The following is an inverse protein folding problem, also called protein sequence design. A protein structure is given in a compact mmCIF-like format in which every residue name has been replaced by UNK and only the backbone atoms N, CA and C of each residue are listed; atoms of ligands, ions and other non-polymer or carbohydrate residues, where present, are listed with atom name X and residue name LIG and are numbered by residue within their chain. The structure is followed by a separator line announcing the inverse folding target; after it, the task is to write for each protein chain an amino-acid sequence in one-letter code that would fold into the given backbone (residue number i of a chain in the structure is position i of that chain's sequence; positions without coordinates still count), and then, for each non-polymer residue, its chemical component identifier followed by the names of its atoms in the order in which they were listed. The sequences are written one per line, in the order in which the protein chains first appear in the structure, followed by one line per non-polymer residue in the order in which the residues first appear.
data_IF_711748312864
#
_entry.id   IF_711748312864
#
_cell.length_a   1.000
_cell.length_b   1.000
_cell.length_c   1.000
_cell.angle_alpha   90.00
_cell.angle_beta   90.00
_cell.angle_gamma   90.00
#
_symmetry.space_group_name_H-M   'P 1'
#
loop_
_entity.id
_entity.type
_entity.pdbx_description
1 polymer ?
#
# COMPACT_ATOMS: atom_id res chain seq x y z
N UNK A 1 2.98 -15.11 -28.82
CA UNK A 1 1.94 -15.39 -27.66
C UNK A 1 2.59 -13.75 -27.27
N UNK A 2 1.07 -12.67 -26.87
CA UNK A 2 1.39 -11.67 -26.29
C UNK A 2 2.36 -11.55 -24.64
N UNK A 3 3.02 -11.02 -23.78
CA UNK A 3 3.60 -11.06 -22.77
C UNK A 3 1.90 -10.65 -21.83
N UNK A 4 1.25 -11.74 -20.67
CA UNK A 4 0.66 -11.35 -20.00
C UNK A 4 0.95 -10.21 -18.75
N UNK A 5 0.28 -9.25 -18.70
CA UNK A 5 0.11 -8.40 -17.78
C UNK A 5 -0.24 -8.91 -16.42
N UNK A 6 0.11 -8.91 -15.12
CA UNK A 6 0.00 -9.83 -14.15
C UNK A 6 0.37 -8.52 -12.73
N UNK A 7 -0.68 -7.87 -12.27
CA UNK A 7 -0.50 -7.11 -11.09
C UNK A 7 -0.42 -7.58 -9.76
N UNK A 8 0.16 -7.52 -9.28
CA UNK A 8 0.55 -8.70 -7.82
C UNK A 8 0.24 -7.72 -6.38
N UNK A 9 -0.45 -7.93 -5.91
CA UNK A 9 -0.61 -7.25 -4.17
C UNK A 9 -0.28 -7.49 -3.08
N UNK A 10 0.82 -7.51 -2.76
CA UNK A 10 1.75 -7.99 -1.91
C UNK A 10 0.77 -7.67 -0.48
N UNK A 11 0.03 -8.38 0.33
CA UNK A 11 -0.08 -8.09 1.80
C UNK A 11 1.27 -7.88 2.84
N UNK A 12 0.82 -7.81 4.12
CA UNK A 12 1.02 -6.77 5.36
C UNK A 12 2.20 -8.24 5.67
N UNK A 13 1.69 -9.23 5.72
CA UNK A 13 2.12 -10.67 6.39
C UNK A 13 3.43 -10.91 5.14
N UNK A 14 3.51 -10.56 3.89
CA UNK A 14 4.06 -11.03 2.87
C UNK A 14 5.34 -10.12 3.09
N UNK A 15 5.87 -8.96 3.77
CA UNK A 15 6.66 -8.13 4.21
C UNK A 15 7.24 -7.66 5.83
N UNK A 16 6.57 -8.91 6.83
CA UNK A 16 6.68 -8.27 7.63
C UNK A 16 6.49 -6.88 8.36
N UNK A 17 7.16 -6.74 9.86
CA UNK A 17 7.02 -6.15 10.92
C UNK A 17 7.87 -5.06 10.79
N UNK A 18 9.18 -5.55 11.31
CA UNK A 18 10.24 -4.99 11.33
C UNK A 18 11.00 -5.17 10.23
N UNK A 19 12.53 -4.48 10.46
CA UNK A 19 13.46 -4.39 9.39
C UNK A 19 14.59 -5.74 9.17
N UNK A 20 14.53 -6.74 10.18
CA UNK A 20 15.27 -7.72 9.59
C UNK A 20 13.88 -8.49 8.98
N UNK A 21 12.66 -8.67 9.42
CA UNK A 21 11.60 -9.75 8.96
C UNK A 21 11.44 -8.81 7.61
N UNK A 22 11.45 -7.51 7.19
CA UNK A 22 11.19 -7.35 6.03
C UNK A 22 12.23 -7.43 4.94
N UNK A 23 13.39 -8.03 5.35
CA UNK A 23 14.80 -8.41 4.32
C UNK A 23 14.48 -10.02 4.52
N UNK A 24 13.84 -10.35 4.88
CA UNK A 24 13.47 -12.22 4.85
C UNK A 24 12.38 -11.76 3.53
N UNK A 25 11.20 -11.30 4.08
CA UNK A 25 10.24 -10.93 3.03
C UNK A 25 10.50 -10.93 1.73
N UNK A 26 11.09 -9.65 2.07
CA UNK A 26 11.31 -8.96 0.43
C UNK A 26 11.84 -10.22 -0.34
N UNK A 27 12.64 -11.38 0.04
CA UNK A 27 13.83 -12.26 -0.35
C UNK A 27 12.85 -13.52 -1.52
N UNK A 28 11.69 -13.82 -0.21
CA UNK A 28 10.51 -14.78 -0.43
C UNK A 28 9.75 -14.06 -1.94
N UNK A 29 9.19 -12.75 -1.37
CA UNK A 29 8.60 -12.19 -2.72
C UNK A 29 9.02 -12.21 -3.68
N UNK A 30 10.62 -11.70 -3.76
CA UNK A 30 11.74 -11.87 -4.72
C UNK A 30 11.31 -13.24 -5.83
N UNK A 31 11.28 -14.19 -5.23
CA UNK A 31 11.39 -15.31 -5.96
C UNK A 31 9.83 -15.78 -6.42
N UNK A 32 8.60 -15.72 -5.70
CA UNK A 32 7.69 -15.66 -6.40
C UNK A 32 7.51 -14.41 -7.64
N UNK A 33 7.87 -13.27 -7.58
CA UNK A 33 8.14 -12.02 -8.80
C UNK A 33 8.56 -12.62 -9.63
N UNK A 34 10.45 -13.55 -9.59
CA UNK A 34 11.26 -13.75 -10.74
C UNK A 34 10.53 -14.81 -11.39
N UNK A 35 9.85 -16.28 -10.55
CA UNK A 35 8.82 -17.39 -11.47
C UNK A 35 7.78 -16.35 -12.26
N UNK A 36 7.13 -15.33 -12.18
CA UNK A 36 6.38 -14.63 -12.75
C UNK A 36 7.05 -14.23 -14.48
N UNK A 37 7.90 -13.41 -14.01
CA UNK A 37 8.97 -12.87 -14.67
C UNK A 37 9.46 -13.99 -15.81
N UNK A 38 9.68 -15.29 -15.25
CA UNK A 38 10.28 -16.47 -16.02
C UNK A 38 9.52 -16.93 -16.52
N UNK A 39 7.98 -17.15 -16.24
CA UNK A 39 6.95 -17.50 -17.16
C UNK A 39 6.59 -16.81 -18.02
N UNK A 40 7.34 -15.37 -18.62
CA UNK A 40 7.05 -14.20 -19.47
C UNK A 40 5.78 -13.25 -18.99
N UNK A 41 5.55 -12.94 -17.81
CA UNK A 41 4.78 -12.03 -17.17
C UNK A 41 5.31 -10.41 -17.41
N UNK A 42 4.87 -10.12 -18.18
CA UNK A 42 5.24 -8.27 -17.29
C UNK A 42 4.29 -8.05 -15.84
N UNK A 43 5.40 -7.58 -14.88
CA UNK A 43 4.99 -7.65 -13.57
C UNK A 43 4.72 -6.53 -13.06
N UNK A 44 3.69 -5.63 -12.15
CA UNK A 44 3.56 -4.79 -11.61
C UNK A 44 3.59 -5.35 -10.07
N UNK A 45 3.80 -4.45 -9.45
CA UNK A 45 3.91 -4.75 -7.70
C UNK A 45 3.31 -3.73 -7.20
N UNK A 46 2.36 -3.82 -6.34
CA UNK A 46 1.67 -3.24 -5.32
C UNK A 46 1.94 -3.46 -4.19
N UNK A 47 2.14 -3.32 -2.61
CA UNK A 47 2.41 -3.64 -1.31
C UNK A 47 2.03 -2.74 -0.40
N UNK A 48 1.45 -3.40 0.55
CA UNK A 48 0.71 -3.06 1.79
C UNK A 48 2.31 -2.16 2.48
N UNK A 49 1.73 -1.28 3.65
CA UNK A 49 2.34 -0.15 4.62
C UNK A 49 2.60 -0.19 5.74
N UNK A 50 1.30 -0.89 6.39
CA UNK A 50 0.84 -0.14 7.76
C UNK A 50 1.75 -0.10 8.58
N UNK A 51 2.88 -1.67 9.10
CA UNK A 51 3.24 -1.39 10.25
C UNK A 51 4.43 -0.23 9.81
N UNK A 52 5.45 0.23 8.53
CA UNK A 52 6.33 1.14 8.62
C UNK A 52 5.57 2.63 8.12
N UNK A 53 4.34 3.05 7.67
CA UNK A 53 3.71 3.81 7.59
C UNK A 53 3.57 4.63 9.09
N UNK A 54 2.75 3.65 9.91
CA UNK A 54 3.05 3.88 11.78
C UNK A 54 4.00 4.22 12.09
N UNK A 55 5.09 3.13 11.87
CA UNK A 55 6.61 3.63 12.69
C UNK A 55 7.09 5.17 11.93
N UNK A 56 7.10 5.13 10.91
CA UNK A 56 7.64 6.48 10.23
C UNK A 56 6.90 7.49 10.91
N UNK A 57 5.77 8.00 11.00
CA UNK A 57 4.23 8.47 11.59
C UNK A 57 5.15 9.16 12.39
N UNK A 58 4.57 8.01 13.46
CA UNK A 58 5.13 8.10 15.29
C UNK A 58 6.58 8.75 15.14
N UNK A 59 7.75 8.12 14.55
CA UNK A 59 9.31 8.90 14.69
C UNK A 59 9.32 9.80 14.25
N UNK A 60 8.79 10.51 13.03
CA UNK A 60 8.51 11.88 12.85
C UNK A 60 7.98 12.94 13.94
N UNK A 61 6.78 12.53 14.14
CA UNK A 61 5.72 13.40 15.05
C UNK A 61 6.36 13.22 16.60
N UNK A 62 6.91 12.17 17.18
CA UNK A 62 7.57 12.18 18.37
C UNK A 62 9.04 13.63 18.30
N UNK A 63 9.31 13.60 17.31
CA UNK A 63 10.82 13.97 17.18
C UNK A 63 10.60 15.64 16.80
N UNK A 64 9.44 15.88 16.10
CA UNK A 64 9.52 17.14 16.22
C UNK A 64 8.36 17.48 16.93
N UNK A 65 7.94 17.07 18.31
CA UNK A 65 7.89 17.75 19.42
C UNK A 65 9.11 18.10 20.36
N UNK A 66 9.93 17.03 19.83
CA UNK A 66 11.57 17.29 20.82
C UNK A 66 11.70 18.75 20.23
N UNK A 67 11.89 18.82 18.58
CA UNK A 67 12.70 19.76 18.32
C UNK A 67 11.26 20.90 17.53
N UNK A 68 11.30 22.14 18.02
CA UNK A 68 10.13 22.60 17.29
C UNK A 68 10.51 23.30 16.33
N UNK A 69 11.78 23.51 15.74
CA UNK A 69 12.38 23.85 14.67
C UNK A 69 12.02 23.10 13.76
N UNK A 70 11.79 21.76 13.70
CA UNK A 70 11.41 20.41 12.65
C UNK A 70 9.67 20.66 12.77
N UNK A 71 8.97 20.35 11.12
CA UNK A 71 7.61 20.27 11.17
C UNK A 71 7.16 19.14 11.16
N UNK A 72 5.93 18.62 11.97
CA UNK A 72 5.41 17.27 11.62
C UNK A 72 5.07 16.77 10.41
N UNK A 73 5.14 15.59 10.43
CA UNK A 73 5.16 14.77 8.75
C UNK A 73 3.66 14.79 8.92
N UNK A 74 2.97 14.91 7.66
CA UNK A 74 1.71 14.76 7.25
C UNK A 74 1.26 13.53 7.31
N UNK A 75 0.63 12.81 7.08
CA UNK A 75 0.08 11.37 6.73
C UNK A 75 0.83 11.15 5.29
N UNK A 76 0.65 12.02 3.95
CA UNK A 76 1.20 11.76 2.76
C UNK A 76 2.54 11.81 2.56
N UNK A 77 3.17 12.68 3.39
CA UNK A 77 4.26 12.42 3.60
C UNK A 77 4.80 11.27 3.82
N UNK A 78 4.16 10.45 4.99
CA UNK A 78 4.79 9.42 5.70
C UNK A 78 4.24 7.97 4.86
N UNK A 79 3.56 8.54 3.79
CA UNK A 79 2.85 7.50 2.81
C UNK A 79 4.05 6.87 1.87
N UNK A 80 4.38 8.29 1.47
CA UNK A 80 5.75 8.65 0.38
C UNK A 80 6.88 8.13 0.68
N UNK A 81 7.39 8.39 2.13
CA UNK A 81 8.24 7.36 2.47
C UNK A 81 8.44 6.42 2.56
N UNK A 82 7.13 5.60 3.28
CA UNK A 82 7.22 4.37 3.07
C UNK A 82 7.08 3.62 1.86
N UNK A 83 6.80 4.42 0.88
CA UNK A 83 6.79 3.50 -0.25
C UNK A 83 8.60 3.53 -1.15
N UNK A 84 9.26 4.46 -0.84
CA UNK A 84 10.51 4.46 -0.93
C UNK A 84 11.13 3.26 -0.13
N UNK A 85 10.85 3.29 1.56
CA UNK A 85 11.74 2.51 2.43
C UNK A 85 11.38 0.87 1.87
N UNK A 86 9.71 0.39 1.72
CA UNK A 86 9.74 -0.64 1.20
C UNK A 86 9.86 -1.03 -0.30
N UNK A 87 9.64 -0.06 -1.25
CA UNK A 87 10.16 -0.28 -2.79
C UNK A 87 11.63 -0.52 -2.74
N UNK A 88 12.49 0.21 -1.96
CA UNK A 88 13.62 -0.12 -2.38
C UNK A 88 14.63 -1.89 -1.29
N UNK A 89 13.80 -2.12 -0.18
CA UNK A 89 14.03 -3.29 -0.21
C UNK A 89 13.38 -4.19 -1.32
N UNK A 90 12.32 -4.08 -1.53
CA UNK A 90 11.57 -5.10 -2.72
C UNK A 90 12.47 -4.70 -4.12
N UNK A 91 12.47 -3.51 -4.86
CA UNK A 91 13.76 -3.31 -5.91
C UNK A 91 15.14 -4.18 -5.72
N UNK A 92 15.48 -4.26 -4.39
CA UNK A 92 17.00 -4.73 -4.44
C UNK A 92 17.17 -6.26 -4.61
N UNK A 93 16.06 -6.93 -3.67
CA UNK A 93 15.75 -8.16 -3.45
C UNK A 93 15.16 -8.91 -4.83
N UNK A 94 14.18 -8.39 -5.67
CA UNK A 94 13.93 -8.94 -7.30
C UNK A 94 15.25 -9.01 -7.94
N UNK A 95 15.78 -7.71 -8.09
CA UNK A 95 16.59 -7.28 -8.77
C UNK A 95 17.75 -8.24 -8.90
N UNK A 96 18.43 -8.96 -7.48
CA UNK A 96 19.12 -9.77 -7.47
C UNK A 96 18.67 -11.01 -7.81
N UNK A 97 17.45 -11.32 -7.45
CA UNK A 97 16.96 -13.00 -8.09
C UNK A 97 16.81 -12.98 -9.08
N UNK A 98 16.49 -11.97 -10.36
CA UNK A 98 16.28 -11.97 -11.53
C UNK A 98 17.72 -12.39 -11.99
N UNK A 99 18.72 -11.39 -11.66
CA UNK A 99 20.26 -11.41 -11.99
C UNK A 99 21.23 -13.16 -11.65
N UNK A 100 20.23 -13.66 -10.28
CA UNK A 100 20.49 -14.96 -10.67
C UNK A 100 20.22 -16.08 -11.18
N UNK A 101 19.48 -15.73 -11.77
CA UNK A 101 18.03 -16.30 -12.92
C UNK A 101 18.93 -16.23 -14.22
N UNK A 102 19.96 -15.46 -14.45
CA UNK A 102 20.14 -14.83 -15.82
C UNK A 102 19.26 -13.86 -16.90
N UNK A 103 18.43 -13.31 -15.65
CA UNK A 103 17.16 -12.35 -16.05
C UNK A 103 17.96 -11.34 -16.09
N UNK A 104 18.30 -10.28 -17.20
CA UNK A 104 18.73 -8.92 -17.03
C UNK A 104 17.19 -8.03 -17.67
N UNK A 105 16.15 -7.89 -16.25
CA UNK A 105 14.76 -6.69 -16.55
C UNK A 105 15.40 -5.86 -15.21
N UNK A 106 15.37 -4.50 -15.91
CA UNK A 106 15.13 -3.24 -14.56
C UNK A 106 13.73 -3.36 -13.90
N UNK A 107 14.17 -2.98 -12.81
CA UNK A 107 13.62 -3.54 -11.71
C UNK A 107 13.10 -1.82 -11.26
N UNK A 108 11.79 -1.10 -11.00
CA UNK A 108 11.71 0.55 -10.77
C UNK A 108 10.28 0.58 -9.75
N UNK A 109 10.90 1.19 -8.66
CA UNK A 109 9.81 1.74 -7.74
C UNK A 109 9.28 3.01 -8.22
N UNK A 110 8.03 3.56 -8.23
CA UNK A 110 7.50 4.55 -8.52
C UNK A 110 6.37 5.39 -7.49
N UNK A 111 7.07 6.17 -6.90
CA UNK A 111 6.17 7.03 -6.04
C UNK A 111 4.87 7.33 -6.73
N UNK A 112 3.72 6.86 -6.39
CA UNK A 112 2.74 6.23 -6.80
C UNK A 112 1.49 7.48 -6.11
N UNK A 113 0.92 8.37 -6.30
CA UNK A 113 -0.02 9.25 -5.83
C UNK A 113 -1.84 8.90 -6.75
N UNK A 114 -2.46 9.08 -5.90
CA UNK A 114 -3.94 8.36 -5.77
C UNK A 114 -4.88 9.10 -5.80
N UNK A 115 -5.75 9.84 -6.43
CA UNK A 115 -6.38 10.87 -5.87
C UNK A 115 -7.51 10.16 -5.48
N UNK A 116 -8.03 11.17 -4.34
CA UNK A 116 -9.44 10.83 -3.46
C UNK A 116 -10.55 11.89 -3.69
N UNK A 117 -11.81 11.71 -3.85
CA UNK A 117 -12.70 12.42 -3.61
C UNK A 117 -12.63 13.19 -2.17
N UNK A 118 -12.21 14.87 -2.45
CA UNK A 118 -12.62 15.32 -0.49
C UNK A 118 -14.00 15.02 0.05
N UNK A 119 -15.12 14.98 -0.30
CA UNK A 119 -16.10 14.55 -0.15
C UNK A 119 -16.78 12.70 -0.17
N UNK A 120 -16.11 11.76 0.18
CA UNK A 120 -15.93 10.57 0.38
C UNK A 120 -16.66 10.67 1.43
N UNK A 121 -17.63 9.60 1.82
CA UNK A 121 -18.41 9.56 3.01
C UNK A 121 -17.28 9.03 4.26
N UNK A 122 -16.25 8.41 4.12
CA UNK A 122 -14.96 7.67 4.92
C UNK A 122 -15.09 8.90 5.37
N UNK A 123 -14.16 10.20 4.99
CA UNK A 123 -14.43 11.85 6.28
C UNK A 123 -14.94 11.93 6.93
N UNK A 124 -16.41 11.27 6.85
CA UNK A 124 -17.38 11.89 8.00
C UNK A 124 -17.28 10.38 9.03
N UNK A 125 -17.24 8.80 8.24
CA UNK A 125 -17.14 8.01 9.10
C UNK A 125 -15.72 7.22 9.30
N UNK A 126 -14.52 8.07 9.99
CA UNK A 126 -13.45 6.90 9.90
C UNK A 126 -13.12 6.01 10.24
N UNK A 127 -12.86 4.89 9.81
CA UNK A 127 -12.70 3.51 11.05
C UNK A 127 -11.38 2.75 10.44
N UNK A 128 -10.15 3.35 9.76
CA UNK A 128 -9.14 2.83 9.61
C UNK A 128 -8.01 2.99 10.63
N UNK A 129 -7.93 2.15 11.47
CA UNK A 129 -7.13 2.05 12.49
C UNK A 129 -5.29 2.26 12.25
N UNK A 130 -4.82 3.18 12.43
CA UNK A 130 -3.63 3.23 12.59
C UNK A 130 -2.63 3.68 13.27
N UNK A 131 -1.18 3.29 13.80
CA UNK A 131 -0.46 3.88 14.63
C UNK A 131 -0.04 2.47 16.13
N UNK A 132 0.07 3.46 17.06
CA UNK A 132 0.51 2.84 18.21
C UNK A 132 -0.60 2.48 19.18
N UNK A 133 -0.49 2.04 20.25
CA UNK A 133 -1.92 1.97 20.98
C UNK A 133 -1.95 3.64 21.71
N UNK A 134 -2.91 4.11 22.42
CA UNK A 134 -2.54 5.61 22.95
C UNK A 134 -3.02 5.18 24.55
N UNK A 135 -2.61 6.22 25.34
CA UNK A 135 -3.27 6.06 26.75
C UNK A 135 -4.19 7.14 26.41
N UNK A 136 -5.26 6.98 27.70
CA UNK A 136 -6.65 7.72 27.79
C UNK A 136 -6.47 9.40 27.34
N UNK A 137 -5.34 9.67 28.49
CA UNK A 137 -4.75 11.46 28.04
C UNK A 137 -4.06 11.47 26.89
N UNK A 138 -2.84 10.41 26.19
CA UNK A 138 -3.03 10.80 24.77
C UNK A 138 -4.14 10.72 23.90
N UNK A 139 -5.05 9.83 23.82
CA UNK A 139 -6.35 10.14 23.07
C UNK A 139 -7.21 11.16 23.23
N UNK A 140 -7.24 11.69 24.71
CA UNK A 140 -7.87 12.99 24.28
C UNK A 140 -7.02 14.29 23.72
N UNK A 141 -5.54 13.77 24.22
CA UNK A 141 -5.32 14.79 23.19
C UNK A 141 -4.73 14.95 21.71
N UNK A 142 -4.98 13.90 21.05
CA UNK A 142 -5.25 13.70 19.89
C UNK A 142 -6.39 14.19 19.64
N UNK A 143 -7.75 14.30 20.16
CA UNK A 143 -9.13 14.56 20.03
C UNK A 143 -9.23 16.07 20.16
N UNK A 144 -8.11 16.80 20.91
CA UNK A 144 -8.29 17.80 20.81
C UNK A 144 -7.44 18.63 19.85
N UNK A 145 -6.43 17.83 19.07
CA UNK A 145 -5.99 18.48 17.76
C UNK A 145 -7.11 17.98 16.78
N UNK A 146 -8.31 17.63 16.59
CA UNK A 146 -8.94 17.36 15.41
C UNK A 146 -8.98 15.97 15.09
N UNK A 147 -8.49 15.10 16.05
CA UNK A 147 -8.14 13.59 15.11
C UNK A 147 -8.71 12.87 15.73
N UNK A 148 -9.39 11.93 15.01
CA UNK A 148 -10.32 10.49 15.28
C UNK A 148 -9.55 9.50 16.21
N UNK A 149 -10.24 9.27 17.31
CA UNK A 149 -9.47 7.95 17.77
C UNK A 149 -10.49 6.98 18.05
N UNK A 150 -10.47 5.41 18.18
CA UNK A 150 -11.45 4.44 18.68
C UNK A 150 -10.96 3.91 20.01
N UNK A 151 -11.68 3.56 20.93
CA UNK A 151 -11.34 2.39 22.02
C UNK A 151 -11.52 1.18 21.71
N UNK A 152 -10.42 0.27 21.93
CA UNK A 152 -10.88 -1.22 21.19
C UNK A 152 -11.20 -2.09 22.43
N UNK A 153 -11.54 -3.02 22.31
CA UNK A 153 -11.91 -4.19 23.35
C UNK A 153 -11.29 -4.20 24.86
N UNK A 154 -10.32 -4.29 24.38
CA UNK A 154 -9.24 -4.27 25.70
C UNK A 154 -9.04 -2.79 26.49
N UNK A 155 -9.62 -1.52 26.20
CA UNK A 155 -10.10 -0.70 26.53
C UNK A 155 -8.97 0.39 26.22
N UNK A 156 -8.08 -0.37 25.32
CA UNK A 156 -6.88 0.79 25.33
C UNK A 156 -7.52 1.69 23.85
N UNK A 157 -6.35 2.77 23.22
CA UNK A 157 -7.31 3.78 22.00
C UNK A 157 -6.24 3.48 20.96
N UNK A 158 -6.82 4.26 19.89
CA UNK A 158 -6.25 4.12 18.82
C UNK A 158 -6.58 4.89 17.70
N UNK A 159 -5.49 5.50 16.93
CA UNK A 159 -6.16 6.32 15.86
C UNK A 159 -6.65 5.34 14.67
N UNK A 160 -7.57 6.39 14.19
CA UNK A 160 -8.61 6.01 13.41
C UNK A 160 -7.85 6.96 11.66
N UNK A 161 -8.10 7.07 10.72
CA UNK A 161 -8.13 7.56 9.74
C UNK A 161 -9.54 7.38 8.38
N UNK A 162 -9.50 8.53 7.98
CA UNK A 162 -10.74 7.29 6.50
C UNK A 162 -9.61 7.11 5.77
N UNK A 163 -10.62 6.12 5.11
CA UNK A 163 -9.80 5.30 4.32
C UNK A 163 -10.77 5.48 2.68
N UNK A 164 -10.62 6.86 2.31
CA UNK A 164 -11.61 6.94 1.07
C UNK A 164 -10.94 5.79 -0.12
N UNK A 165 -11.89 6.34 -1.17
CA UNK A 165 -12.11 4.91 -2.45
C UNK A 165 -10.86 5.84 -3.33
N UNK A 166 -9.85 4.88 -4.10
CA UNK A 166 -9.50 5.15 -5.44
C UNK A 166 -10.02 5.84 -6.68
N UNK A 167 -9.22 7.05 -6.96
CA UNK A 167 -10.32 7.67 -8.44
C UNK A 167 -9.38 7.31 -9.43
N UNK A 168 -8.27 7.97 -9.63
CA UNK A 168 -7.15 8.22 -9.84
C UNK A 168 -5.85 7.46 -9.65
N UNK A 169 -4.94 7.16 -10.75
CA UNK A 169 -3.79 6.60 -10.35
C UNK A 169 -2.86 8.13 -11.19
N UNK A 170 -2.10 8.82 -10.44
CA UNK A 170 -1.44 9.72 -11.59
C UNK A 170 -0.73 9.71 -12.22
N UNK A 171 0.48 8.37 -11.69
CA UNK A 171 1.62 8.22 -12.29
C UNK A 171 1.46 6.88 -13.37
N UNK A 172 -0.17 6.30 -13.84
CA UNK A 172 -0.48 5.48 -14.24
C UNK A 172 0.78 5.86 -16.02
N UNK A 173 0.36 6.66 -16.41
CA UNK A 173 1.12 6.75 -17.79
C UNK A 173 2.51 6.26 -17.83
N UNK A 174 3.09 7.28 -16.59
CA UNK A 174 4.24 6.42 -16.23
C UNK A 174 4.92 5.03 -16.16
N UNK A 175 4.10 4.25 -15.20
CA UNK A 175 3.76 3.03 -14.98
C UNK A 175 3.78 2.35 -16.26
N UNK A 176 2.87 2.36 -17.38
CA UNK A 176 2.30 1.81 -18.23
C UNK A 176 3.61 1.72 -19.31
N UNK A 177 4.67 2.98 -19.48
CA UNK A 177 5.60 3.26 -20.18
C UNK A 177 6.42 1.87 -19.67
N UNK A 178 6.80 2.12 -18.82
CA UNK A 178 7.80 0.86 -17.84
C UNK A 178 7.58 -0.47 -17.95
N UNK A 179 6.45 -0.72 -18.29
CA UNK A 179 5.59 -2.31 -17.88
C UNK A 179 5.82 -3.03 -19.35
N UNK A 180 5.26 -1.44 -20.23
CA UNK A 180 5.66 -1.75 -21.77
C UNK A 180 6.73 -1.94 -22.51
N UNK A 181 8.40 -1.17 -21.63
CA UNK A 181 9.37 -1.25 -22.15
C UNK A 181 9.91 -2.73 -21.43
N UNK A 182 9.36 -3.36 -20.73
CA UNK A 182 9.39 -5.44 -20.35
C UNK A 182 9.86 -4.58 -18.86
N UNK A 183 9.80 -3.91 -18.02
CA UNK A 183 10.73 -3.42 -16.69
C UNK A 183 9.44 -4.42 -16.28
N UNK A 184 10.08 -4.42 -14.62
CA UNK A 184 9.68 -4.70 -13.67
C UNK A 184 8.98 -3.69 -12.39
N UNK A 185 8.11 -3.75 -12.09
CA UNK A 185 7.71 -2.13 -11.82
C UNK A 185 6.79 -2.47 -10.31
N UNK A 186 7.49 -1.48 -9.23
CA UNK A 186 6.31 -1.64 -7.91
C UNK A 186 5.91 -0.07 -7.95
N UNK A 187 4.56 -0.31 -8.09
CA UNK A 187 4.18 0.87 -7.60
C UNK A 187 2.64 0.70 -6.90
N UNK A 188 1.93 2.18 -6.86
CA UNK A 188 0.96 1.85 -5.61
C UNK A 188 1.06 0.87 -4.63
N UNK A 189 2.34 1.52 -3.60
CA UNK A 189 2.05 1.16 -2.68
C UNK A 189 1.56 1.32 -1.80
N UNK A 190 1.17 0.93 -0.63
CA UNK A 190 0.39 1.58 1.12
C UNK A 190 -1.37 1.73 0.38
N UNK A 191 -1.24 1.41 -0.86
CA UNK A 191 -2.95 1.78 -1.67
C UNK A 191 -2.52 3.10 -2.68
N UNK A 192 -1.12 3.81 -2.56
CA UNK A 192 -0.88 5.31 -3.22
C UNK A 192 -0.39 6.23 -1.95
N UNK A 193 -0.10 7.47 -2.05
CA UNK A 193 -0.04 8.25 -1.77
C UNK A 193 -1.29 9.59 -1.56
N UNK A 194 -1.92 9.57 -0.68
CA UNK A 194 -3.58 9.86 -1.13
C UNK A 194 -3.39 11.66 -1.39
N UNK A 195 -4.11 11.93 -2.32
CA UNK A 195 -3.89 13.74 -2.48
C UNK A 195 -5.52 14.00 -3.29
N UNK A 196 -5.68 15.11 -2.89
CA UNK A 196 -7.44 15.75 -3.71
C UNK A 196 -6.81 17.02 -4.56
N UNK A 197 -7.32 16.97 -5.90
CA UNK A 197 -6.73 17.70 -7.19
C UNK A 197 -7.38 19.00 -6.50
N UNK A 198 -7.00 20.40 -6.77
CA UNK A 198 -7.29 21.98 -6.53
C UNK A 198 -6.74 22.32 -7.63
N UNK A 199 -7.80 22.31 -8.46
CA UNK A 199 -7.18 23.40 -9.83
C UNK A 199 -6.17 22.29 -10.60
N UNK A 200 -4.72 23.02 -10.62
CA UNK A 200 -3.60 21.68 -10.86
C UNK A 200 -2.38 21.19 -9.94
N UNK A 201 -3.03 21.97 -8.97
CA UNK A 201 -2.25 21.22 -7.59
C UNK A 201 -2.82 20.12 -7.08
N UNK A 202 -1.67 18.89 -6.65
CA UNK A 202 -1.83 18.38 -5.57
C UNK A 202 -1.69 18.20 -4.13
N UNK A 203 -2.54 18.34 -3.38
CA UNK A 203 -2.57 18.24 -2.05
C UNK A 203 -3.27 16.90 -1.53
N UNK A 204 -1.62 16.64 -0.32
CA UNK A 204 -1.68 15.71 0.73
C UNK A 204 -3.22 15.51 1.36
N UNK A 205 -3.28 13.93 1.50
CA UNK A 205 -4.81 14.39 2.16
C UNK A 205 -4.13 13.36 3.81
N UNK A 206 -4.67 13.27 4.89
CA UNK A 206 -4.94 12.86 5.90
C UNK A 206 -6.10 11.59 5.84
N UNK A 207 -5.82 10.61 5.16
CA UNK A 207 -6.00 9.36 4.70
C UNK A 207 -4.92 8.53 4.64
N UNK A 208 -5.96 7.30 4.44
CA UNK A 208 -5.45 5.89 3.93
C UNK A 208 -6.11 5.26 3.04
N UNK A 209 -5.53 4.97 1.72
CA UNK A 209 -5.99 4.19 0.48
C UNK A 209 -5.75 2.67 0.51
N UNK A 210 -7.46 1.76 0.75
CA UNK A 210 -6.83 -0.02 1.42
C UNK A 210 -6.32 -0.18 -0.22
N UNK A 211 -4.61 -0.87 -0.15
CA UNK A 211 -4.24 -1.82 -0.99
C UNK A 211 -5.16 -2.16 -2.22
N UNK A 212 -5.73 -3.21 -1.81
CA UNK A 212 -6.86 -4.07 -2.56
C UNK A 212 -7.32 -3.29 -3.53
N UNK A 213 -7.95 -2.37 -3.11
CA UNK A 213 -8.87 -1.20 -4.14
C UNK A 213 -8.15 -0.23 -5.29
N UNK A 214 -6.99 0.08 -4.52
CA UNK A 214 -5.83 0.59 -5.49
C UNK A 214 -5.44 -0.76 -6.70
N UNK A 215 -5.01 -1.97 -6.31
CA UNK A 215 -4.49 -2.75 -7.41
C UNK A 215 -5.35 -3.36 -7.79
N UNK A 216 -6.89 -2.98 -7.46
CA UNK A 216 -7.84 -3.36 -8.47
C UNK A 216 -8.12 -1.95 -9.60
N UNK A 217 -7.70 -0.78 -9.48
CA UNK A 217 -8.15 0.17 -10.06
C UNK A 217 -6.34 -0.10 -11.16
N UNK A 218 -5.37 -0.21 -10.80
CA UNK A 218 -4.29 -0.10 -11.25
C UNK A 218 -4.32 -1.41 -12.24
N UNK A 219 -5.01 -2.90 -11.81
CA UNK A 219 -4.86 -3.59 -12.86
C UNK A 219 -5.97 -3.13 -13.96
N UNK A 220 -7.33 -2.51 -13.08
CA UNK A 220 -8.30 -2.06 -14.60
C UNK A 220 -7.68 -1.10 -15.61
N UNK A 221 -7.07 0.29 -14.75
CA UNK A 221 -6.50 1.23 -15.22
C UNK A 221 -5.29 0.07 -16.52
N UNK A 222 -4.54 -0.83 -16.68
CA UNK A 222 -3.20 -1.16 -17.16
C UNK A 222 -3.75 -2.23 -18.14
N UNK A 223 -5.20 -2.54 -18.02
CA UNK A 223 -5.86 -3.86 -18.68
C UNK A 223 -4.84 -4.98 -18.07
N UNK A 224 -4.73 -5.25 -17.23
CA UNK A 224 -3.92 -6.46 -16.79
C UNK A 224 -4.67 -7.74 -16.64
N UNK A 225 -3.88 -8.93 -17.10
CA UNK A 225 -4.47 -10.10 -17.65
C UNK A 225 -5.04 -10.85 -16.44
N UNK A 226 -4.51 -10.44 -15.24
CA UNK A 226 -4.53 -10.82 -14.02
C UNK A 226 -4.11 -10.00 -12.90
N UNK A 227 -5.01 -9.80 -11.69
CA UNK A 227 -5.04 -9.61 -10.19
C UNK A 227 -4.45 -10.53 -9.21
N UNK A 228 -3.35 -10.87 -8.94
CA UNK A 228 -2.66 -11.65 -8.22
C UNK A 228 -2.96 -11.07 -6.17
N UNK A 229 -3.65 -11.37 -5.49
CA UNK A 229 -3.77 -10.93 -4.17
C UNK A 229 -3.33 -11.58 -3.48
N UNK A 230 -2.23 -11.59 -2.86
CA UNK A 230 -1.16 -12.27 -2.21
C UNK A 230 -1.91 -11.74 -0.25
N UNK A 231 -2.64 -12.68 0.09
CA UNK A 231 -3.03 -12.62 1.49
C UNK A 231 -2.94 -13.90 2.60
N UNK A 232 -3.10 -13.82 3.92
CA UNK A 232 -2.60 -14.85 4.84
C UNK A 232 -4.13 -15.72 5.28
N UNK A 233 -4.89 -15.33 4.46
CA UNK A 233 -6.00 -16.04 4.31
C UNK A 233 -6.45 -16.66 2.74
N UNK A 234 -6.63 -18.16 3.12
CA UNK A 234 -7.09 -19.36 2.19
C UNK A 234 -7.81 -18.95 1.35
N UNK A 235 -9.37 -18.55 1.59
CA UNK A 235 -10.71 -18.14 0.91
C UNK A 235 -10.76 -16.73 1.25
N UNK A 236 -11.56 -15.62 0.26
CA UNK A 236 -12.19 -14.43 0.48
C UNK A 236 -13.60 -15.07 0.95
N UNK A 237 -13.88 -14.47 2.70
CA UNK A 237 -15.68 -14.46 2.82
C UNK A 237 -15.71 -13.57 3.16
N UNK A 238 -17.54 -12.89 3.04
CA UNK A 238 -18.38 -12.09 3.08
C UNK A 238 -18.47 -12.37 5.22
N UNK A 239 -18.52 -11.46 5.55
CA UNK A 239 -18.52 -11.95 6.90
C UNK A 239 -17.44 -13.05 8.03
N UNK A 240 -16.85 -12.11 7.71
CA UNK A 240 -15.54 -12.73 8.65
C UNK A 240 -15.87 -12.60 9.99
N UNK A 241 -15.80 -14.19 10.82
CA UNK A 241 -16.02 -14.52 11.84
C UNK A 241 -17.20 -14.57 12.36
N UNK A 242 -18.83 -14.75 11.42
CA UNK A 242 -19.54 -15.16 11.24
C UNK A 242 -19.96 -16.60 10.38
N UNK A 243 -20.39 -18.26 10.71
CA UNK A 243 -20.91 -19.01 10.26
C UNK A 243 -21.20 -19.15 8.83
N UNK A 244 -20.50 -18.84 7.84
CA UNK A 244 -20.89 -19.03 6.15
C UNK A 244 -20.71 -17.57 5.28
N UNK A 245 -19.73 -17.56 4.80
CA UNK A 245 -19.81 -17.80 3.80
C UNK A 245 -18.50 -17.54 2.79
N UNK A 246 -18.23 -18.96 2.06
CA UNK A 246 -16.66 -18.54 1.01
C UNK A 246 -17.26 -17.92 0.05
N UNK A 247 -16.34 -17.25 -0.54
CA UNK A 247 -17.22 -16.76 -2.14
C UNK A 247 -15.97 -17.56 -3.40
N UNK A 248 -16.73 -18.66 -3.91
CA UNK A 248 -16.52 -19.57 -4.84
C UNK A 248 -16.11 -18.14 -5.90
N UNK A 249 -15.07 -17.58 -6.12
CA UNK A 249 -15.09 -16.70 -7.16
C UNK A 249 -15.02 -18.10 -8.36
N UNK A 250 -15.84 -18.38 -8.98
CA UNK A 250 -15.89 -19.19 -11.16
C UNK A 250 -15.26 -18.16 -11.66
N UNK A 251 -14.02 -18.70 -12.20
CA UNK A 251 -13.67 -17.85 -13.12
C UNK A 251 -14.51 -17.45 -14.11
N UNK A 252 -14.29 -16.26 -14.89
CA UNK A 252 -15.49 -15.46 -15.03
C UNK A 252 -15.05 -16.45 -17.01
N UNK A 253 -16.52 -16.86 -16.47
CA UNK A 253 -16.99 -17.36 -18.22
C UNK A 253 -16.77 -16.73 -19.40
N UNK A 254 -15.92 -16.54 -20.61
CA UNK A 254 -16.10 -15.62 -21.79
C UNK A 254 -16.76 -15.27 -21.99
#
# INVERSE_FOLDING_TARGET
MSEKITVVALGHRALGTTLPEQKIATKKAAKAVADLVEAGNRVVISHSNGPQVGMIHTAMNEFGKAHPDYTFAPMSVCSAMSQGYIGYDLQTAIRAELISRGIYKPVATILTQVVIDPYDDAFAEPEKIIGRVLTEEEAETEESKGNFVTKLADGTYKRILAAPKPQKIVELETIRTLVDAGQVVIAAGGGGIPVMEQGIDLHGASAIIEKDLSSGLLAQELNADTLLILTSVEKVSLNLGQDLSLIHISEPTR
#
